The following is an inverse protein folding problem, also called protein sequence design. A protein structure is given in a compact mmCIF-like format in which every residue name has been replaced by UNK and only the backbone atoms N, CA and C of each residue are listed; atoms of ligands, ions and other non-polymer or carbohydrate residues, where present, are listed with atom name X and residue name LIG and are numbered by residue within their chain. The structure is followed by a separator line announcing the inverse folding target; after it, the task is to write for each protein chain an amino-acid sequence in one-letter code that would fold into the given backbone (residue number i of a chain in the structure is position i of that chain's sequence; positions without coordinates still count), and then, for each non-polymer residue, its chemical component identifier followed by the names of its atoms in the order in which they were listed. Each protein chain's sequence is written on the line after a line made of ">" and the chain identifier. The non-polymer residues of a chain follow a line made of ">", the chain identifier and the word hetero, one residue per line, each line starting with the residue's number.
data_IF_239416902534
#
_entry.id   IF_239416902534
#
_cell.length_a   1.000
_cell.length_b   1.000
_cell.length_c   1.000
_cell.angle_alpha   90.00
_cell.angle_beta   90.00
_cell.angle_gamma   90.00
#
_symmetry.space_group_name_H-M   'P 1'
#
loop_
_entity.id
_entity.type
_entity.pdbx_description
1 polymer ?
#
# COMPACT_ATOMS: atom_id res chain seq x y z
N UNK A 1 -2.03 21.66 -7.21
CA UNK A 1 -1.49 21.32 -7.07
C UNK A 1 -2.40 19.93 -7.56
N UNK A 2 -1.99 18.87 -7.63
CA UNK A 2 -2.96 18.28 -7.78
C UNK A 2 -3.03 17.06 -6.72
N UNK A 3 -3.28 16.98 -6.48
CA UNK A 3 -3.81 15.82 -5.97
C UNK A 3 -3.67 15.93 -4.37
N UNK A 4 -3.56 14.79 -3.28
CA UNK A 4 -3.54 15.10 -1.87
C UNK A 4 -2.08 14.64 -1.70
N UNK A 5 -1.46 15.06 -0.82
CA UNK A 5 -0.66 14.81 -0.03
C UNK A 5 -0.90 13.41 0.88
N UNK A 6 -0.38 12.21 0.74
CA UNK A 6 -0.73 11.41 1.15
C UNK A 6 0.64 10.77 2.20
N UNK A 7 0.57 10.18 3.46
CA UNK A 7 1.85 9.48 3.66
C UNK A 7 1.62 8.16 4.40
N UNK A 8 2.26 7.05 4.13
CA UNK A 8 2.09 5.95 4.31
C UNK A 8 2.46 5.18 5.39
N UNK A 9 2.10 4.79 6.31
CA UNK A 9 2.69 3.93 7.49
C UNK A 9 2.42 2.33 7.31
N UNK A 10 3.21 1.93 8.47
CA UNK A 10 2.97 0.49 8.56
C UNK A 10 2.44 0.41 9.96
N UNK A 11 1.07 0.20 10.28
CA UNK A 11 0.92 -0.11 11.65
C UNK A 11 0.56 -1.43 12.04
N UNK A 12 1.91 -2.17 11.89
CA UNK A 12 1.82 -3.96 11.90
C UNK A 12 0.91 -5.07 11.25
N UNK A 13 -0.05 -4.36 10.72
CA UNK A 13 -1.18 -5.43 10.20
C UNK A 13 -1.83 -4.81 8.90
N UNK A 14 -1.53 -3.38 8.98
CA UNK A 14 -2.13 -2.74 7.49
C UNK A 14 -0.96 -1.90 7.74
N UNK A 15 -0.68 -1.12 6.23
CA UNK A 15 -0.39 0.03 5.37
C UNK A 15 -1.27 1.09 5.86
N UNK A 16 -1.30 2.26 6.60
CA UNK A 16 -1.94 3.21 6.43
C UNK A 16 -1.94 4.03 5.64
N UNK A 17 -2.40 4.59 4.56
CA UNK A 17 -2.44 6.02 4.17
C UNK A 17 -3.16 7.43 4.40
N UNK A 18 -2.83 8.31 5.34
CA UNK A 18 -3.04 9.47 5.89
C UNK A 18 -3.01 10.39 5.30
N UNK A 19 -3.85 11.59 5.13
CA UNK A 19 -3.74 12.45 4.39
C UNK A 19 -3.05 13.82 5.16
N UNK A 20 -2.23 14.94 4.57
CA UNK A 20 -1.41 15.38 5.56
C UNK A 20 0.40 15.22 5.26
N UNK A 21 0.44 15.64 6.14
CA UNK A 21 2.34 16.41 5.79
C UNK A 21 3.13 15.10 6.24
N UNK A 22 2.32 13.99 6.65
CA UNK A 22 3.46 12.89 7.42
C UNK A 22 3.66 12.70 8.76
N UNK A 23 3.06 13.47 9.80
CA UNK A 23 3.22 13.39 11.20
C UNK A 23 2.26 12.29 11.57
N UNK A 24 1.78 11.95 11.04
CA UNK A 24 0.86 10.69 11.42
C UNK A 24 -0.07 11.41 11.71
N UNK A 25 -0.33 12.19 12.49
CA UNK A 25 -1.89 12.66 12.65
C UNK A 25 -3.24 13.07 11.67
N UNK A 26 -2.87 12.87 10.53
CA UNK A 26 -3.22 13.37 9.29
C UNK A 26 -4.74 12.32 8.95
N UNK A 27 -6.06 12.34 8.61
CA UNK A 27 -7.12 11.74 8.17
C UNK A 27 -6.85 10.59 7.66
N UNK A 28 -7.29 9.70 8.08
CA UNK A 28 -7.06 8.19 6.99
C UNK A 28 -7.94 8.17 5.70
N UNK A 29 -7.42 8.05 4.57
CA UNK A 29 -7.99 8.06 3.98
C UNK A 29 -8.20 6.35 3.38
N UNK A 30 -7.16 5.67 3.66
CA UNK A 30 -7.13 4.51 2.81
C UNK A 30 -6.49 3.54 3.55
N UNK A 31 -6.05 2.40 3.40
CA UNK A 31 -5.24 0.91 3.95
C UNK A 31 -5.12 -0.16 3.19
N UNK A 32 -4.04 -0.89 3.59
CA UNK A 32 -4.03 -2.41 2.50
C UNK A 32 -3.64 -3.35 4.07
N UNK A 33 -4.65 -4.34 4.04
CA UNK A 33 -4.09 -5.17 5.03
C UNK A 33 -3.16 -6.33 5.02
N UNK A 34 -2.54 -6.59 5.72
CA UNK A 34 -1.44 -7.65 5.51
C UNK A 34 -1.27 -8.61 6.36
N UNK A 35 -0.38 -10.16 6.32
CA UNK A 35 -0.21 -10.88 6.95
C UNK A 35 1.56 -11.11 6.93
N UNK A 36 2.04 -10.80 7.42
CA UNK A 36 3.13 -11.47 7.67
C UNK A 36 3.82 -12.38 8.33
N UNK A 37 4.50 -13.35 7.68
CA UNK A 37 5.56 -14.62 8.22
C UNK A 37 7.18 -13.79 7.49
N UNK A 38 7.86 -13.66 8.16
CA UNK A 38 9.04 -13.65 8.06
C UNK A 38 9.38 -12.31 6.88
N UNK A 39 9.55 -12.61 6.10
CA UNK A 39 9.88 -11.84 4.59
C UNK A 39 8.90 -11.68 3.98
N UNK A 40 8.03 -12.39 4.00
CA UNK A 40 6.76 -12.08 3.18
C UNK A 40 6.06 -11.66 3.86
N UNK A 41 5.17 -10.53 3.11
CA UNK A 41 3.71 -10.16 3.08
C UNK A 41 2.73 -10.49 2.32
N UNK A 42 1.72 -10.90 2.90
CA UNK A 42 0.43 -11.16 1.82
C UNK A 42 -0.68 -10.26 2.26
N UNK A 43 -0.43 -9.27 1.22
CA UNK A 43 -1.19 -8.11 1.31
C UNK A 43 -2.51 -8.86 0.42
N UNK A 44 -4.09 -8.63 1.49
CA UNK A 44 -4.78 -9.71 1.09
C UNK A 44 -6.38 -8.85 1.49
N UNK A 45 -6.26 -7.44 1.75
CA UNK A 45 -7.43 -6.45 1.46
C UNK A 45 -6.93 -4.81 0.70
N UNK A 46 -7.44 -4.32 0.02
CA UNK A 46 -7.27 -2.87 -0.02
C UNK A 46 -8.21 -2.12 0.05
N UNK A 47 -8.26 -0.62 1.08
CA UNK A 47 -9.74 -0.40 1.25
C UNK A 47 -9.54 1.27 0.92
N UNK A 48 -9.99 1.99 0.58
CA UNK A 48 -10.21 3.52 -0.14
C UNK A 48 -11.20 3.86 0.60
N UNK A 49 -11.71 4.81 1.83
CA UNK A 49 -12.51 5.62 2.11
C UNK A 49 -13.40 5.95 1.30
N UNK A 50 -14.88 6.06 0.91
CA UNK A 50 -15.52 6.19 0.10
C UNK A 50 -15.42 7.77 -0.32
N UNK A 51 -15.47 8.60 0.01
CA UNK A 51 -15.01 10.07 0.05
C UNK A 51 -13.81 10.31 -0.73
N UNK A 52 -12.92 9.64 -0.68
CA UNK A 52 -11.59 9.45 -1.22
C UNK A 52 -11.67 9.03 -2.53
N UNK A 53 -11.99 7.94 -3.14
CA UNK A 53 -12.38 7.02 -4.02
C UNK A 53 -12.11 8.33 -5.60
N UNK A 54 -11.41 7.34 -6.12
CA UNK A 54 -11.27 8.42 -7.18
C UNK A 54 -9.97 9.65 -7.81
N UNK A 55 -9.20 9.40 -6.47
CA UNK A 55 -8.46 10.40 -6.32
C UNK A 55 -6.80 9.99 -6.28
N UNK A 56 -6.98 8.60 -6.94
CA UNK A 56 -5.52 7.75 -7.09
C UNK A 56 -4.99 7.75 -5.67
N UNK A 57 -5.79 7.29 -4.98
CA UNK A 57 -5.33 6.92 -3.17
C UNK A 57 -4.82 5.58 -3.24
N UNK A 58 -5.25 4.71 -3.95
CA UNK A 58 -5.18 3.41 -3.78
C UNK A 58 -3.66 3.05 -4.61
N UNK A 59 -3.43 3.93 -5.58
CA UNK A 59 -2.41 3.73 -6.46
C UNK A 59 -0.75 3.78 -5.72
N UNK A 60 -1.43 5.14 -4.76
CA UNK A 60 -0.51 5.96 -3.93
C UNK A 60 -0.22 5.05 -2.67
N UNK A 61 -0.79 4.25 -2.14
CA UNK A 61 -1.25 3.35 -1.00
C UNK A 61 -0.23 2.18 -1.56
N UNK A 62 -0.54 1.64 -2.60
CA UNK A 62 0.08 0.33 -2.52
C UNK A 62 1.61 0.82 -2.99
N UNK A 63 1.62 1.69 -3.98
CA UNK A 63 3.34 1.89 -4.26
C UNK A 63 3.71 2.28 -3.08
N UNK A 64 3.85 3.04 -2.32
CA UNK A 64 4.25 3.20 -1.45
C UNK A 64 4.41 2.34 0.14
N UNK A 65 3.75 0.97 0.02
CA UNK A 65 3.73 0.22 1.00
C UNK A 65 4.51 -1.02 0.22
N UNK A 66 4.72 -1.00 -1.19
CA UNK A 66 5.55 -2.20 -1.91
C UNK A 66 7.45 -1.63 -1.56
N UNK A 67 7.35 0.14 -1.74
CA UNK A 67 8.38 0.34 -1.43
C UNK A 67 9.05 0.67 0.22
N UNK A 68 8.11 0.57 1.21
CA UNK A 68 8.70 -0.28 2.14
C UNK A 68 8.40 -1.37 2.84
N UNK A 69 8.20 -2.35 1.95
CA UNK A 69 8.38 -3.29 2.03
C UNK A 69 9.78 -4.18 1.12
N UNK A 70 10.04 -3.54 0.38
CA UNK A 70 11.63 -3.31 -0.42
C UNK A 70 12.46 -2.93 0.12
N UNK A 71 12.22 -2.43 0.90
CA UNK A 71 13.40 -1.35 1.91
C UNK A 71 13.97 -2.32 3.04
N UNK A 72 12.33 -2.97 3.54
CA UNK A 72 12.20 -4.23 4.83
C UNK A 72 13.26 -5.05 4.52
N UNK A 73 13.38 -5.86 2.59
CA UNK A 73 14.09 -6.89 2.51
C UNK A 73 13.27 -7.82 2.04
N UNK A 74 11.74 -7.39 1.70
CA UNK A 74 10.66 -8.70 1.47
C UNK A 74 10.30 -8.76 0.53
N UNK A 75 9.06 -9.69 0.57
CA UNK A 75 8.70 -10.08 -0.87
C UNK A 75 7.31 -9.86 -0.95
N UNK A 76 6.29 -10.25 -1.41
CA UNK A 76 5.02 -10.05 -1.57
C UNK A 76 4.24 -11.13 -2.00
N UNK A 77 3.16 -11.62 -1.33
CA UNK A 77 2.11 -12.12 -1.87
C UNK A 77 0.82 -10.97 -2.03
N UNK A 78 0.47 -11.49 -3.80
CA UNK A 78 -0.72 -10.12 -3.52
C UNK A 78 -2.40 -11.02 -3.70
N UNK A 79 -2.88 -11.29 -2.27
CA UNK A 79 -3.98 -12.12 -2.13
C UNK A 79 -4.69 -10.98 -2.62
N UNK A 80 -4.86 -9.88 -2.31
CA UNK A 80 -6.00 -9.10 -3.02
C UNK A 80 -5.80 -8.29 -4.58
N UNK A 81 -6.82 -8.61 -5.20
CA UNK A 81 -6.75 -8.44 -6.56
C UNK A 81 -6.59 -7.29 -7.03
N UNK A 82 -6.68 -6.11 -6.24
CA UNK A 82 -5.78 -4.99 -6.85
C UNK A 82 -4.67 -4.99 -6.36
N UNK A 83 -3.99 -5.71 -5.39
CA UNK A 83 -3.06 -5.35 -5.00
C UNK A 83 -2.11 -6.49 -6.62
N UNK A 84 -2.80 -7.49 -7.01
CA UNK A 84 -2.52 -8.22 -7.85
C UNK A 84 -2.29 -7.98 -9.55
N UNK A 85 -2.91 -7.03 -9.34
CA UNK A 85 -3.38 -5.93 -10.95
C UNK A 85 -2.11 -4.75 -10.74
N UNK A 86 -2.20 -4.33 -9.99
CA UNK A 86 -1.01 -3.62 -9.33
C UNK A 86 0.14 -4.33 -9.94
N UNK A 87 0.44 -5.11 -9.56
CA UNK A 87 2.09 -5.59 -10.09
C UNK A 87 1.88 -5.94 -11.51
N UNK A 88 0.92 -6.13 -11.67
CA UNK A 88 0.83 -7.00 -13.32
C UNK A 88 1.12 -5.52 -14.50
N UNK A 89 0.87 -3.87 -13.87
CA UNK A 89 0.78 -3.16 -14.68
C UNK A 89 1.63 -2.45 -14.28
N UNK A 90 2.79 -2.56 -12.91
CA UNK A 90 3.53 -1.90 -12.45
C UNK A 90 5.09 -2.95 -12.54
N UNK A 91 5.93 -3.16 -13.75
CA UNK A 91 7.20 -4.09 -13.64
C UNK A 91 7.86 -3.56 -13.16
N UNK A 92 8.40 -2.13 -12.34
CA UNK A 92 8.95 -2.23 -11.36
C UNK A 92 9.10 -2.64 -9.93
N UNK A 93 7.93 -3.09 -9.78
CA UNK A 93 7.76 -4.15 -8.38
C UNK A 93 7.28 -5.83 -9.06
N UNK A 94 7.52 -6.24 -10.18
CA UNK A 94 7.26 -7.58 -10.67
C UNK A 94 8.42 -8.39 -9.69
N UNK A 95 9.32 -8.36 -9.58
CA UNK A 95 10.64 -8.50 -8.69
C UNK A 95 10.20 -9.04 -7.51
N UNK A 96 9.05 -8.23 -6.64
CA UNK A 96 8.90 -8.26 -5.11
C UNK A 96 7.86 -9.56 -5.14
N UNK A 97 7.26 -10.03 -5.74
CA UNK A 97 6.15 -11.36 -5.94
C UNK A 97 7.01 -12.17 -5.33
N UNK A 98 6.69 -13.06 -4.20
CA UNK A 98 7.31 -14.23 -3.44
C UNK A 98 7.04 -15.29 -4.42
N UNK A 99 8.06 -16.33 -4.39
CA UNK A 99 7.65 -17.55 -4.93
C UNK A 99 7.56 -18.70 -4.58
#
# INVERSE_FOLDING_TARGET
>A
MDGMDISVQDNKDRFEARRGDGDGDGELVGYVEYRRDGDVWDLHHTQVLPEFEGQGVAGTLVAEALDQIRAAGGTVIASCSYVDAFLERRQEYADLRAR
#
